data_IF_523170975612
#
_entry.id   IF_523170975612
#
_cell.length_a   1.000
_cell.length_b   1.000
_cell.length_c   1.000
_cell.angle_alpha   90.00
_cell.angle_beta   90.00
_cell.angle_gamma   90.00
#
_symmetry.space_group_name_H-M   'P 1'
#
loop_
_entity.id
_entity.type
_entity.pdbx_description
1 polymer ?
#
# COMPACT_ATOMS: atom_id res chain seq x y z
N UNK A 1 13.63 -31.34 -13.21
CA UNK A 1 12.39 -31.36 -12.17
C UNK A 1 11.49 -30.62 -12.68
N UNK A 2 10.57 -31.19 -13.91
CA UNK A 2 9.84 -30.23 -14.27
C UNK A 2 8.29 -31.10 -14.49
N UNK A 3 7.97 -31.95 -13.45
CA UNK A 3 7.20 -32.75 -13.96
C UNK A 3 5.70 -32.56 -13.19
N UNK A 4 5.49 -31.49 -12.22
CA UNK A 4 4.59 -31.51 -11.10
C UNK A 4 3.69 -30.33 -11.17
N UNK A 5 3.76 -29.04 -12.07
CA UNK A 5 3.47 -28.23 -12.80
C UNK A 5 1.79 -28.33 -13.52
N UNK A 6 2.38 -29.08 -14.51
CA UNK A 6 1.26 -30.22 -15.75
C UNK A 6 0.47 -30.75 -15.04
N UNK A 7 0.55 -31.22 -13.58
CA UNK A 7 -0.27 -32.22 -13.40
C UNK A 7 -1.38 -31.97 -12.80
N UNK A 8 -1.22 -30.60 -11.86
CA UNK A 8 -2.06 -29.56 -11.03
C UNK A 8 -3.46 -28.73 -12.25
N UNK A 9 -2.93 -28.25 -13.02
CA UNK A 9 -3.46 -28.24 -14.32
C UNK A 9 -4.44 -28.86 -14.91
N UNK A 10 -4.44 -30.58 -14.83
CA UNK A 10 -4.74 -30.97 -15.40
C UNK A 10 -5.91 -31.74 -14.79
N UNK A 11 -5.88 -31.45 -13.20
CA UNK A 11 -6.81 -31.86 -11.82
C UNK A 11 -7.75 -30.95 -11.74
N UNK A 12 -7.19 -29.43 -11.96
CA UNK A 12 -8.38 -28.70 -11.61
C UNK A 12 -8.98 -28.21 -13.20
N UNK A 13 -8.30 -28.43 -14.30
CA UNK A 13 -9.13 -28.78 -15.28
C UNK A 13 -10.32 -30.01 -15.51
N UNK A 14 -9.84 -31.00 -14.77
CA UNK A 14 -10.98 -31.97 -14.87
C UNK A 14 -11.90 -31.91 -13.46
N UNK A 15 -11.59 -31.15 -12.53
CA UNK A 15 -12.78 -30.61 -11.33
C UNK A 15 -13.22 -29.41 -11.98
N UNK A 16 -12.87 -28.81 -12.93
CA UNK A 16 -13.71 -27.51 -13.27
C UNK A 16 -14.58 -28.23 -14.11
N UNK A 17 -14.25 -29.35 -15.20
CA UNK A 17 -15.12 -30.22 -16.07
C UNK A 17 -15.66 -31.48 -14.90
N UNK A 18 -15.24 -31.58 -14.12
CA UNK A 18 -16.45 -32.84 -13.45
C UNK A 18 -17.54 -31.44 -12.76
N UNK A 19 -17.38 -30.24 -12.09
CA UNK A 19 -18.18 -29.38 -11.88
C UNK A 19 -19.22 -28.78 -12.87
N UNK A 20 -18.87 -28.86 -13.99
CA UNK A 20 -19.12 -28.14 -15.30
C UNK A 20 -20.57 -29.07 -15.64
N UNK A 21 -20.82 -29.84 -15.17
CA UNK A 21 -21.85 -30.48 -15.15
C UNK A 21 -22.95 -30.74 -14.48
N UNK A 22 -22.41 -30.40 -12.50
CA UNK A 22 -23.49 -29.98 -11.57
C UNK A 22 -23.72 -28.44 -11.57
N UNK A 23 -22.64 -27.62 -11.79
CA UNK A 23 -22.94 -26.02 -11.94
C UNK A 23 -23.52 -25.71 -13.24
N UNK A 24 -23.62 -26.16 -14.15
CA UNK A 24 -24.52 -26.06 -15.22
C UNK A 24 -25.91 -26.26 -14.80
N UNK A 25 -26.31 -27.32 -14.00
CA UNK A 25 -27.64 -27.98 -13.78
C UNK A 25 -28.32 -26.94 -12.60
N UNK A 26 -27.67 -26.08 -12.07
CA UNK A 26 -28.41 -24.86 -11.29
C UNK A 26 -28.71 -23.59 -11.37
N UNK A 27 -28.02 -23.61 -12.82
CA UNK A 27 -28.46 -21.93 -13.78
C UNK A 27 -30.07 -21.96 -14.04
N UNK A 28 -30.93 -21.07 -13.99
CA UNK A 28 -32.10 -20.70 -14.57
C UNK A 28 -32.05 -21.10 -15.86
N UNK A 29 -32.86 -21.75 -16.35
CA UNK A 29 -33.42 -22.05 -17.79
C UNK A 29 -33.16 -20.91 -19.04
N UNK A 30 -33.27 -19.56 -18.53
CA UNK A 30 -33.21 -17.90 -19.40
C UNK A 30 -31.96 -17.79 -19.06
N UNK A 31 -30.67 -18.17 -18.73
CA UNK A 31 -29.10 -17.51 -19.11
C UNK A 31 -28.49 -18.40 -20.21
N UNK A 32 -28.10 -17.26 -20.56
CA UNK A 32 -26.88 -17.69 -21.89
C UNK A 32 -25.77 -18.05 -21.29
N UNK A 33 -24.68 -18.83 -21.98
CA UNK A 33 -23.60 -19.22 -21.76
C UNK A 33 -22.64 -18.21 -21.24
N UNK A 34 -22.14 -17.28 -21.66
CA UNK A 34 -21.97 -15.95 -21.35
C UNK A 34 -22.53 -15.62 -19.66
N UNK A 35 -23.46 -15.25 -20.03
CA UNK A 35 -24.45 -14.75 -18.22
C UNK A 35 -23.77 -15.92 -17.38
N UNK A 36 -23.95 -16.85 -17.95
CA UNK A 36 -23.80 -17.57 -17.05
C UNK A 36 -21.95 -17.54 -16.18
N UNK A 37 -21.26 -17.63 -17.10
CA UNK A 37 -19.81 -17.68 -17.32
C UNK A 37 -19.51 -16.39 -16.42
N UNK A 38 -19.91 -15.06 -16.50
CA UNK A 38 -20.28 -14.36 -15.76
C UNK A 38 -20.57 -14.48 -14.27
N UNK A 39 -21.70 -15.14 -13.81
CA UNK A 39 -22.84 -15.48 -12.64
C UNK A 39 -21.58 -16.46 -11.87
N UNK A 40 -20.41 -17.06 -12.77
CA UNK A 40 -19.50 -18.09 -12.41
C UNK A 40 -18.28 -17.47 -11.58
N UNK A 41 -17.58 -15.92 -12.16
CA UNK A 41 -16.62 -15.14 -11.87
C UNK A 41 -16.96 -14.32 -10.59
N UNK A 42 -18.09 -13.59 -10.61
CA UNK A 42 -18.51 -13.19 -9.46
C UNK A 42 -18.75 -13.81 -8.31
N UNK A 43 -19.41 -15.24 -8.71
CA UNK A 43 -19.43 -16.31 -7.37
C UNK A 43 -18.11 -16.46 -6.43
N UNK A 44 -17.07 -16.35 -7.42
CA UNK A 44 -15.70 -16.49 -6.75
C UNK A 44 -15.65 -15.69 -6.30
N UNK A 45 -15.56 -14.55 -6.93
CA UNK A 45 -14.96 -12.88 -6.66
C UNK A 45 -15.47 -12.78 -5.20
N UNK A 46 -16.68 -13.02 -4.60
CA UNK A 46 -17.26 -12.74 -3.48
C UNK A 46 -16.69 -13.78 -2.40
N UNK A 47 -16.08 -14.87 -2.86
CA UNK A 47 -15.73 -15.86 -1.85
C UNK A 47 -14.78 -15.35 -1.54
N UNK A 48 -13.81 -15.45 -0.27
CA UNK A 48 -13.01 -14.68 -0.01
C UNK A 48 -11.69 -15.76 0.51
N UNK A 49 -11.33 -16.80 -0.35
CA UNK A 49 -10.48 -18.27 -0.30
C UNK A 49 -9.38 -18.07 -1.19
N UNK A 50 -8.62 -18.51 -0.51
CA UNK A 50 -6.99 -18.12 -1.47
C UNK A 50 -7.18 -19.36 -2.71
N UNK A 51 -7.94 -20.00 -2.67
CA UNK A 51 -7.51 -20.81 -4.41
C UNK A 51 -9.05 -20.37 -4.98
N UNK A 52 -9.58 -19.09 -5.46
CA UNK A 52 -10.64 -18.37 -5.65
C UNK A 52 -9.65 -17.87 -6.77
N UNK A 53 -8.55 -17.25 -6.58
CA UNK A 53 -7.67 -16.38 -7.47
C UNK A 53 -7.29 -17.61 -9.01
N UNK A 54 -7.02 -18.12 -9.04
CA UNK A 54 -6.53 -19.29 -9.62
C UNK A 54 -7.73 -19.82 -10.22
N UNK A 55 -8.65 -20.10 -9.86
CA UNK A 55 -10.10 -20.13 -10.30
C UNK A 55 -10.58 -19.40 -11.35
N UNK A 56 -10.56 -18.00 -11.23
CA UNK A 56 -11.20 -16.78 -11.55
C UNK A 56 -10.56 -16.44 -12.73
N UNK A 57 -8.76 -17.15 -12.88
CA UNK A 57 -8.05 -17.13 -13.86
C UNK A 57 -7.96 -17.69 -15.12
N UNK A 58 -8.54 -18.89 -14.79
CA UNK A 58 -8.69 -20.07 -15.62
C UNK A 58 -9.93 -19.82 -16.22
N UNK A 59 -11.11 -18.99 -15.14
CA UNK A 59 -12.55 -18.81 -16.16
C UNK A 59 -12.41 -17.92 -16.99
N UNK A 60 -11.80 -17.24 -16.63
CA UNK A 60 -11.26 -15.60 -17.63
C UNK A 60 -10.40 -16.17 -19.03
N UNK A 61 -9.65 -17.09 -19.07
CA UNK A 61 -9.18 -17.66 -19.95
C UNK A 61 -9.95 -18.45 -21.05
N UNK A 62 -10.97 -19.34 -19.64
CA UNK A 62 -12.21 -19.80 -20.69
C UNK A 62 -12.92 -18.85 -21.39
N UNK A 63 -13.35 -17.90 -20.65
CA UNK A 63 -14.00 -16.91 -21.54
C UNK A 63 -13.58 -16.61 -22.71
N UNK A 64 -12.05 -16.05 -22.62
CA UNK A 64 -11.46 -15.76 -23.86
C UNK A 64 -11.86 -16.51 -24.79
N UNK A 65 -11.72 -17.81 -25.03
CA UNK A 65 -11.41 -18.81 -25.76
C UNK A 65 -12.76 -19.26 -26.76
N UNK A 66 -13.77 -18.84 -25.84
CA UNK A 66 -15.10 -18.99 -26.53
C UNK A 66 -15.70 -17.00 -26.77
N UNK A 67 -14.37 -16.00 -26.47
CA UNK A 67 -15.20 -14.68 -27.49
C UNK A 67 -16.15 -13.81 -26.25
N UNK A 68 -16.19 -14.89 -24.59
CA UNK A 68 -16.73 -13.73 -23.77
C UNK A 68 -16.52 -12.64 -23.19
N UNK A 69 -15.89 -11.38 -23.84
CA UNK A 69 -15.04 -10.33 -23.48
C UNK A 69 -15.19 -9.38 -22.26
N UNK A 70 -17.02 -9.29 -21.87
CA UNK A 70 -17.45 -9.25 -20.72
C UNK A 70 -17.04 -10.23 -19.26
N UNK A 71 -16.96 -11.54 -19.24
CA UNK A 71 -16.11 -12.52 -18.54
C UNK A 71 -15.34 -11.80 -18.07
N UNK A 72 -14.00 -11.77 -19.30
CA UNK A 72 -12.93 -12.14 -19.09
C UNK A 72 -13.10 -10.10 -18.17
N UNK A 73 -13.24 -9.30 -18.84
CA UNK A 73 -13.56 -7.72 -17.84
C UNK A 73 -13.85 -7.76 -16.38
N UNK A 74 -14.89 -8.87 -16.28
CA UNK A 74 -15.22 -8.82 -14.67
C UNK A 74 -13.54 -9.51 -14.21
N UNK A 75 -13.23 -10.31 -14.56
CA UNK A 75 -12.28 -10.83 -13.78
C UNK A 75 -11.34 -10.11 -13.96
N UNK A 76 -11.33 -9.47 -14.85
CA UNK A 76 -9.71 -7.98 -14.74
C UNK A 76 -9.88 -7.11 -13.87
N UNK A 77 -11.29 -7.06 -14.01
CA UNK A 77 -11.79 -5.81 -12.62
C UNK A 77 -11.39 -6.34 -11.34
N UNK A 78 -11.88 -7.36 -10.70
CA UNK A 78 -11.70 -8.32 -9.71
C UNK A 78 -10.06 -8.10 -9.23
N UNK A 79 -8.93 -8.82 -9.93
CA UNK A 79 -7.75 -8.74 -10.03
C UNK A 79 -7.17 -7.31 -9.43
N UNK A 80 -8.00 -6.57 -10.14
CA UNK A 80 -7.70 -4.57 -10.05
C UNK A 80 -7.96 -4.47 -8.69
N UNK A 81 -9.25 -3.99 -8.50
CA UNK A 81 -9.81 -3.54 -7.22
C UNK A 81 -8.60 -4.22 -6.26
N UNK A 82 -8.11 -5.44 -6.68
CA UNK A 82 -7.57 -6.56 -5.08
C UNK A 82 -6.58 -6.28 -5.39
N UNK A 83 -5.65 -5.34 -6.24
CA UNK A 83 -4.19 -5.39 -6.04
C UNK A 83 -3.25 -5.99 -6.41
N UNK A 84 -3.67 -7.04 -7.60
CA UNK A 84 -3.16 -8.14 -8.22
C UNK A 84 -2.71 -7.91 -9.59
N UNK A 85 -1.21 -7.56 -9.58
CA UNK A 85 -0.78 -6.87 -10.48
C UNK A 85 -0.25 -7.69 -11.76
N UNK A 86 -0.33 -9.29 -11.31
CA UNK A 86 0.20 -9.72 -12.12
C UNK A 86 -0.99 -11.15 -12.81
N UNK A 87 -1.76 -10.91 -11.96
CA UNK A 87 -3.07 -11.44 -12.46
C UNK A 87 -3.73 -10.49 -13.46
N UNK A 88 -3.87 -9.20 -12.94
CA UNK A 88 -5.04 -8.17 -13.60
C UNK A 88 -3.77 -8.20 -15.23
N UNK A 89 -2.67 -8.46 -15.43
CA UNK A 89 -1.72 -8.53 -16.28
C UNK A 89 -2.21 -9.57 -17.35
N UNK A 90 -1.79 -10.53 -16.82
CA UNK A 90 -1.75 -11.64 -17.53
C UNK A 90 -3.35 -12.21 -18.16
N UNK A 91 -4.52 -11.41 -16.96
CA UNK A 91 -6.19 -11.95 -17.28
C UNK A 91 -5.98 -10.40 -18.79
N UNK A 92 -5.46 -9.37 -19.23
CA UNK A 92 -5.43 -8.46 -20.30
C UNK A 92 -4.91 -8.81 -21.63
N UNK A 93 -3.75 -9.95 -20.78
CA UNK A 93 -3.25 -10.57 -22.32
C UNK A 93 -4.48 -11.15 -23.07
N UNK A 94 -5.49 -11.63 -22.19
CA UNK A 94 -6.04 -12.90 -23.31
C UNK A 94 -7.44 -11.81 -23.78
N UNK A 95 -7.18 -10.86 -23.89
CA UNK A 95 -8.16 -10.29 -24.89
C UNK A 95 -7.28 -9.95 -26.55
N UNK A 96 -7.94 -9.67 -27.17
CA UNK A 96 -7.39 -9.56 -28.25
C UNK A 96 -7.53 -8.32 -28.59
N UNK A 97 -6.10 -8.10 -30.01
CA UNK A 97 -5.90 -6.69 -30.62
C UNK A 97 -5.14 -5.61 -29.57
N UNK A 98 -5.76 -4.43 -29.46
CA UNK A 98 -5.22 -2.90 -28.73
C UNK A 98 -5.50 -3.22 -26.98
N UNK A 99 -6.23 -4.42 -26.80
CA UNK A 99 -7.21 -4.79 -25.77
C UNK A 99 -6.31 -5.41 -24.86
N UNK A 100 -5.38 -6.05 -25.97
CA UNK A 100 -4.22 -7.34 -24.94
C UNK A 100 -3.55 -6.45 -24.05
N UNK A 101 -3.96 -5.66 -23.56
CA UNK A 101 -2.77 -5.14 -22.23
C UNK A 101 -3.79 -4.04 -21.45
N UNK A 102 -3.33 -3.51 -20.06
CA UNK A 102 -3.76 -2.94 -19.67
C UNK A 102 -3.89 -1.36 -20.00
N UNK A 103 -5.31 -1.01 -20.13
CA UNK A 103 -5.83 0.06 -20.37
C UNK A 103 -4.83 1.14 -19.34
N UNK A 104 -5.04 2.48 -19.58
CA UNK A 104 -4.08 3.88 -18.90
C UNK A 104 -5.15 3.50 -17.57
N UNK A 105 -5.85 3.87 -17.29
CA UNK A 105 -7.06 3.82 -16.33
C UNK A 105 -6.94 2.64 -15.64
N UNK A 106 -6.81 1.49 -15.97
CA UNK A 106 -6.72 -0.15 -15.34
C UNK A 106 -5.34 0.13 -14.98
N UNK A 107 -4.47 0.64 -15.50
CA UNK A 107 -2.92 0.38 -14.49
C UNK A 107 -2.89 1.51 -13.37
N UNK A 108 -3.66 3.04 -13.55
CA UNK A 108 -3.92 3.55 -12.23
C UNK A 108 -4.98 2.96 -11.13
N UNK A 109 -5.71 2.21 -11.69
CA UNK A 109 -6.74 1.47 -10.43
C UNK A 109 -5.56 0.77 -10.07
N UNK A 110 -4.90 -0.26 -10.85
CA UNK A 110 -4.48 -0.98 -10.01
C UNK A 110 -3.39 -0.65 -9.29
N UNK A 111 -2.86 0.63 -9.28
CA UNK A 111 -1.70 1.27 -8.16
C UNK A 111 -2.81 1.46 -6.96
N UNK A 112 -3.59 2.31 -7.40
CA UNK A 112 -4.91 2.88 -6.14
C UNK A 112 -4.64 1.27 -5.26
N UNK A 113 -5.16 0.34 -5.64
CA UNK A 113 -5.75 -0.64 -5.18
C UNK A 113 -4.66 -1.66 -4.64
N UNK A 114 -3.23 -1.36 -4.95
CA UNK A 114 -1.87 -1.79 -4.40
C UNK A 114 -1.79 -1.81 -2.62
N UNK A 115 -1.75 -2.89 -1.89
CA UNK A 115 -1.39 -3.30 -0.29
C UNK A 115 -1.11 -2.15 0.05
N UNK A 116 -0.05 -1.72 0.11
CA UNK A 116 1.48 -0.44 0.52
C UNK A 116 1.67 0.92 -0.54
N UNK A 117 1.93 1.62 -0.07
CA UNK A 117 2.53 2.65 -0.88
C UNK A 117 3.73 2.17 -1.90
N UNK A 118 4.54 1.10 -1.28
CA UNK A 118 5.47 0.55 -1.50
C UNK A 118 5.53 -0.47 -2.78
N UNK A 119 4.19 -0.90 -2.77
CA UNK A 119 3.98 -1.79 -3.79
C UNK A 119 3.39 -1.11 -4.85
N UNK A 120 2.65 -0.13 -4.60
CA UNK A 120 1.95 0.95 -5.55
C UNK A 120 3.12 1.72 -6.51
N UNK A 121 4.31 1.88 -5.69
CA UNK A 121 5.68 2.60 -6.30
C UNK A 121 5.84 1.38 -7.59
N UNK A 122 6.39 0.21 -6.55
CA UNK A 122 6.85 -0.81 -7.83
C UNK A 122 5.92 -1.31 -8.64
N UNK A 123 4.68 -1.53 -8.59
CA UNK A 123 3.47 -1.37 -9.66
C UNK A 123 3.57 -0.21 -10.74
N UNK A 124 3.28 1.05 -10.29
CA UNK A 124 3.86 1.86 -11.20
C UNK A 124 4.83 2.42 -11.95
N UNK A 125 5.78 1.42 -11.55
CA UNK A 125 7.36 1.73 -12.13
C UNK A 125 7.17 0.76 -13.10
N UNK A 126 6.75 -0.38 -12.78
CA UNK A 126 6.69 -1.57 -13.40
C UNK A 126 5.96 -1.61 -14.59
N UNK A 127 4.94 -0.35 -14.48
CA UNK A 127 4.16 -0.49 -15.23
C UNK A 127 3.83 0.65 -16.09
N UNK A 128 5.18 1.42 -16.15
CA UNK A 128 5.58 2.46 -16.75
C UNK A 128 4.87 3.88 -16.49
N UNK A 129 4.47 4.45 -15.29
CA UNK A 129 2.70 5.26 -15.31
C UNK A 129 3.30 5.98 -13.74
N UNK A 130 4.63 5.90 -12.90
CA UNK A 130 4.77 6.78 -11.97
C UNK A 130 4.70 7.97 -12.15
N UNK A 131 5.27 8.85 -13.04
CA UNK A 131 4.84 10.26 -12.89
C UNK A 131 3.44 10.58 -13.14
N UNK A 132 2.74 9.86 -13.60
CA UNK A 132 0.79 10.19 -13.70
C UNK A 132 0.40 9.83 -12.41
N UNK A 133 0.86 8.86 -11.47
CA UNK A 133 0.21 8.78 -10.39
C UNK A 133 1.32 9.62 -9.24
N UNK A 134 2.16 10.61 -9.29
CA UNK A 134 3.02 10.43 -8.32
C UNK A 134 2.42 11.24 -7.20
N UNK A 135 2.02 12.22 -7.37
CA UNK A 135 1.17 13.35 -6.43
C UNK A 135 -0.29 12.57 -5.92
N UNK A 136 -0.72 11.64 -6.19
CA UNK A 136 -1.66 10.31 -5.28
C UNK A 136 -0.40 9.62 -4.55
N UNK A 137 0.79 8.84 -5.07
CA UNK A 137 1.25 8.43 -4.20
C UNK A 137 1.83 9.20 -3.15
N UNK A 138 2.45 10.39 -3.08
CA UNK A 138 2.85 11.03 -2.58
C UNK A 138 1.85 11.38 -1.07
N UNK A 139 0.47 11.93 -1.51
CA UNK A 139 -0.67 12.02 -0.58
C UNK A 139 -0.64 10.48 0.38
N UNK A 140 -0.56 9.60 -0.39
CA UNK A 140 -1.19 8.32 0.45
C UNK A 140 0.16 7.79 1.26
N UNK A 141 1.39 8.43 0.88
CA UNK A 141 2.51 8.55 1.50
C UNK A 141 2.57 9.06 2.60
N UNK A 142 2.00 10.36 2.39
CA UNK A 142 2.25 11.39 3.63
C UNK A 142 0.53 10.69 4.66
N UNK A 143 -0.76 10.28 4.42
CA UNK A 143 -1.80 9.66 5.24
C UNK A 143 -0.79 8.27 5.99
N UNK A 144 -0.07 7.98 5.75
CA UNK A 144 0.46 6.22 6.47
C UNK A 144 1.65 7.17 7.12
N UNK A 145 1.98 8.28 7.25
CA UNK A 145 3.65 8.30 7.58
C UNK A 145 4.72 7.78 7.49
N UNK A 146 4.92 7.65 6.04
CA UNK A 146 5.68 6.56 5.41
C UNK A 146 6.86 8.10 4.70
N UNK A 147 8.17 8.38 4.98
CA UNK A 147 8.92 9.16 4.89
C UNK A 147 9.49 8.68 3.76
N UNK A 148 10.28 7.43 3.54
CA UNK A 148 10.78 7.42 2.61
C UNK A 148 9.84 6.90 1.12
N UNK A 149 8.84 6.66 1.01
CA UNK A 149 7.70 6.27 0.22
C UNK A 149 7.44 7.90 -0.42
N UNK A 150 7.28 8.56 0.33
CA UNK A 150 6.94 10.10 0.27
C UNK A 150 7.89 10.71 -0.83
N UNK A 151 9.11 10.63 -0.08
CA UNK A 151 10.23 11.00 -0.65
C UNK A 151 10.78 10.38 -2.08
N UNK A 152 10.53 9.11 -2.11
CA UNK A 152 10.89 8.40 -3.26
C UNK A 152 9.17 8.67 -4.45
N UNK A 153 8.17 9.01 -3.92
CA UNK A 153 7.16 9.31 -5.12
C UNK A 153 7.45 10.55 -5.25
N UNK A 154 8.41 11.84 -4.78
CA UNK A 154 7.88 13.01 -5.35
C UNK A 154 9.29 13.40 -6.42
N UNK A 155 10.20 12.40 -5.83
CA UNK A 155 10.60 12.80 -7.74
C UNK A 155 10.51 12.53 -8.55
N UNK A 156 9.01 11.85 -8.94
CA UNK A 156 8.24 11.97 -9.86
C UNK A 156 7.78 12.79 -10.35
N UNK A 157 7.37 13.84 -9.60
CA UNK A 157 6.67 15.19 -9.73
C UNK A 157 7.74 15.91 -10.79
N UNK A 158 6.93 16.31 -12.22
CA UNK A 158 7.87 16.79 -13.35
C UNK A 158 8.16 18.23 -12.92
N UNK A 159 6.84 18.98 -11.97
CA UNK A 159 7.18 20.30 -11.57
C UNK A 159 7.95 20.75 -10.51
N UNK A 160 7.88 19.94 -9.63
CA UNK A 160 8.30 20.16 -8.11
C UNK A 160 8.74 18.53 -7.32
N UNK A 161 10.11 18.51 -7.61
CA UNK A 161 10.23 16.91 -7.13
C UNK A 161 10.98 16.83 -5.57
N UNK A 162 10.40 17.73 -5.55
CA UNK A 162 10.51 17.87 -3.79
C UNK A 162 9.22 17.82 -3.02
N UNK A 163 9.50 17.25 -1.42
CA UNK A 163 7.78 17.91 -0.50
C UNK A 163 8.20 19.54 -0.11
N UNK A 164 6.75 19.63 -0.72
CA UNK A 164 6.70 21.12 -0.32
C UNK A 164 6.83 21.51 1.15
N UNK A 165 6.59 22.79 1.72
CA UNK A 165 6.66 22.43 3.53
C UNK A 165 5.50 22.18 4.08
N UNK A 166 4.45 22.27 3.46
CA UNK A 166 2.52 21.71 3.79
C UNK A 166 3.17 20.54 4.20
N UNK A 167 3.66 19.61 3.23
CA UNK A 167 3.65 18.35 2.85
C UNK A 167 4.50 17.65 3.91
N UNK A 168 5.74 18.30 4.26
CA UNK A 168 7.05 17.53 4.93
C UNK A 168 6.10 17.63 6.76
N UNK A 169 5.26 18.71 6.98
CA UNK A 169 4.37 19.19 8.13
C UNK A 169 3.24 17.80 8.19
N UNK A 170 3.03 17.54 7.15
CA UNK A 170 1.27 16.80 7.15
C UNK A 170 2.12 15.10 7.31
N UNK A 171 3.47 14.71 7.05
CA UNK A 171 4.02 13.83 7.77
C UNK A 171 4.40 13.65 8.89
N UNK A 172 5.04 14.47 9.26
CA UNK A 172 5.30 15.19 10.65
C UNK A 172 3.65 14.21 11.23
N UNK A 173 2.92 15.23 11.20
CA UNK A 173 1.72 15.01 11.79
C UNK A 173 0.96 13.94 11.98
N UNK A 174 1.16 13.28 10.43
CA UNK A 174 0.36 11.67 10.49
C UNK A 174 1.38 10.32 11.00
N UNK A 175 2.19 10.85 11.36
CA UNK A 175 3.57 10.19 12.12
C UNK A 175 3.55 10.10 13.38
N UNK A 176 2.34 11.33 14.05
CA UNK A 176 2.38 11.52 15.58
C UNK A 176 1.68 10.46 15.39
N UNK A 177 1.53 9.82 17.00
CA UNK A 177 0.58 7.93 17.82
C UNK A 177 -0.75 9.14 17.79
N UNK A 178 -1.55 8.56 17.07
CA UNK A 178 -3.17 8.72 17.39
C UNK A 178 -4.00 7.90 18.44
N UNK A 179 -2.85 7.87 19.78
CA UNK A 179 -2.80 6.72 20.88
C UNK A 179 -2.23 5.77 21.30
N UNK A 180 -1.47 6.34 22.36
CA UNK A 180 -0.51 5.46 23.22
C UNK A 180 0.47 4.61 22.51
N UNK A 181 0.53 4.90 21.53
CA UNK A 181 1.54 3.76 21.02
C UNK A 181 3.53 4.56 20.66
N UNK A 182 4.37 3.45 20.90
CA UNK A 182 5.51 3.60 20.80
C UNK A 182 6.45 4.33 19.49
N UNK A 183 5.88 6.03 19.31
CA UNK A 183 5.99 6.61 17.95
C UNK A 183 7.03 7.72 18.08
N UNK A 184 7.11 7.81 19.31
CA UNK A 184 8.43 9.46 19.20
C UNK A 184 9.70 9.34 18.52
N UNK A 185 9.92 8.19 18.54
CA UNK A 185 10.92 8.11 17.89
C UNK A 185 11.40 8.35 16.50
N UNK A 186 10.73 7.70 15.77
CA UNK A 186 10.03 7.96 14.71
C UNK A 186 9.13 9.08 14.31
N UNK A 187 8.65 9.93 14.93
CA UNK A 187 8.31 11.22 15.01
C UNK A 187 9.40 12.22 14.80
N UNK A 188 10.39 11.71 15.99
CA UNK A 188 11.88 12.60 15.98
C UNK A 188 12.66 12.99 15.10
N UNK A 189 12.99 11.12 14.06
CA UNK A 189 13.79 11.29 13.07
C UNK A 189 13.15 11.62 11.77
N UNK A 190 11.82 11.69 11.85
CA UNK A 190 10.89 12.52 10.71
C UNK A 190 11.47 13.74 10.50
N UNK A 191 10.59 13.92 11.62
CA UNK A 191 10.74 16.05 12.07
C UNK A 191 12.02 16.31 11.78
N UNK A 192 13.47 15.39 11.97
CA UNK A 192 14.83 16.05 11.78
C UNK A 192 15.31 15.72 10.20
N UNK A 193 14.93 14.89 9.88
CA UNK A 193 15.17 14.93 8.29
C UNK A 193 14.22 15.42 7.41
N UNK A 194 13.39 16.10 7.80
CA UNK A 194 12.67 17.12 6.88
C UNK A 194 13.07 18.42 7.62
N UNK A 195 14.04 18.82 8.68
CA UNK A 195 13.79 20.14 9.14
C UNK A 195 13.13 20.65 9.63
N UNK A 196 12.08 20.23 10.49
CA UNK A 196 10.85 20.38 11.42
C UNK A 196 11.40 20.29 12.39
N UNK A 197 12.06 19.90 13.19
CA UNK A 197 12.55 19.46 14.45
C UNK A 197 12.10 20.63 15.40
N UNK A 198 12.80 21.92 14.97
CA UNK A 198 12.10 22.96 15.84
C UNK A 198 10.46 23.44 16.25
N UNK A 199 10.03 23.02 15.07
CA UNK A 199 8.66 23.26 14.97
C UNK A 199 7.69 22.55 15.83
N UNK A 200 8.35 21.01 16.34
CA UNK A 200 7.48 20.25 16.67
C UNK A 200 8.36 19.51 18.07
N UNK A 201 8.93 20.18 18.15
CA UNK A 201 9.93 19.99 19.37
C UNK A 201 8.97 19.53 21.04
N UNK A 202 8.19 20.49 20.80
CA UNK A 202 7.08 20.54 21.97
C UNK A 202 6.35 19.75 22.12
N UNK A 203 5.53 19.00 21.07
CA UNK A 203 5.21 18.07 20.79
C UNK A 203 5.48 16.40 20.88
N UNK A 204 6.76 16.67 20.46
CA UNK A 204 7.58 15.10 21.02
C UNK A 204 8.01 14.94 21.92
N UNK A 205 8.76 16.11 22.56
CA UNK A 205 8.68 15.96 24.06
C UNK A 205 7.29 15.61 24.62
N UNK A 206 6.65 16.01 24.81
CA UNK A 206 4.89 16.00 25.23
C UNK A 206 4.52 14.46 25.22
N UNK A 207 5.26 13.95 24.00
CA UNK A 207 4.89 12.75 23.67
C UNK A 207 5.67 11.66 24.44
N UNK A 208 7.51 12.11 24.47
CA UNK A 208 8.68 11.43 25.07
C UNK A 208 8.15 11.03 26.55
N UNK A 209 7.70 12.25 27.28
CA UNK A 209 7.32 12.23 28.73
C UNK A 209 6.21 11.57 29.14
N UNK A 210 4.98 11.65 28.07
CA UNK A 210 3.83 10.65 28.67
C UNK A 210 3.80 9.36 28.33
N UNK A 211 4.83 9.12 27.34
CA UNK A 211 5.22 7.06 27.25
C UNK A 211 6.55 6.86 28.17
N UNK A 212 7.33 7.77 29.03
CA UNK A 212 8.37 7.77 29.49
C UNK A 212 9.63 7.17 29.05
N UNK A 213 9.67 7.58 27.75
CA UNK A 213 10.56 7.09 26.76
C UNK A 213 11.46 8.48 26.38
N UNK A 214 12.84 7.98 27.26
CA UNK A 214 13.96 9.22 27.18
C UNK A 214 14.49 8.99 25.43
N UNK A 215 14.82 8.21 25.01
CA UNK A 215 15.00 8.54 23.50
C UNK A 215 14.50 9.57 22.55
N UNK A 216 13.41 9.48 22.79
CA UNK A 216 12.81 10.85 21.71
C UNK A 216 12.71 12.34 22.30
N UNK A 217 12.86 12.27 23.93
CA UNK A 217 13.13 13.60 24.48
C UNK A 217 14.17 13.85 24.22
N UNK A 218 15.50 13.37 23.88
CA UNK A 218 16.37 13.26 24.15
C UNK A 218 17.07 14.06 22.73
N UNK A 219 16.80 12.97 21.79
CA UNK A 219 16.59 13.22 20.67
C UNK A 219 16.18 14.92 19.88
N UNK A 220 15.08 15.19 20.48
CA UNK A 220 14.64 16.38 20.32
C UNK A 220 15.38 17.76 20.96
N UNK A 221 15.89 16.88 21.81
CA UNK A 221 16.60 18.10 22.92
C UNK A 221 18.03 18.40 22.18
N UNK A 222 18.99 17.34 21.75
CA UNK A 222 20.28 17.56 21.38
C UNK A 222 20.63 17.95 20.14
N UNK A 223 19.53 18.30 19.20
CA UNK A 223 19.75 18.94 17.94
C UNK A 223 19.05 20.20 18.20
N UNK A 224 20.09 21.36 17.92
CA UNK A 224 20.28 22.41 17.17
C UNK A 224 20.31 22.57 15.79
N UNK A 225 19.40 22.85 15.08
CA UNK A 225 19.93 23.43 13.41
C UNK A 225 20.48 24.08 13.29
N UNK A 226 20.82 25.43 14.04
CA UNK A 226 21.85 26.49 13.92
C UNK A 226 22.59 26.05 13.76
N UNK A 227 23.34 25.26 14.16
CA UNK A 227 24.63 24.59 14.51
C UNK A 227 24.97 22.84 14.57
N UNK A 228 24.62 22.30 13.23
CA UNK A 228 24.50 20.85 12.90
C UNK A 228 26.10 20.04 12.55
N UNK A 229 27.27 20.78 13.22
CA UNK A 229 28.50 20.54 12.63
C UNK A 229 29.68 20.50 14.34
N UNK A 230 28.61 20.45 15.63
CA UNK A 230 29.38 20.40 16.88
C UNK A 230 27.91 19.59 18.10
N UNK A 231 28.63 18.56 17.95
CA UNK A 231 27.32 17.81 19.47
C UNK A 231 27.21 18.24 19.94
N UNK A 232 25.93 19.02 19.87
CA UNK A 232 25.17 19.09 21.11
C UNK A 232 25.11 18.62 22.18
N UNK A 233 25.85 18.25 23.13
CA UNK A 233 25.51 17.48 23.84
C UNK A 233 24.94 18.93 24.83
N UNK A 234 23.29 18.25 25.40
CA UNK A 234 22.53 19.05 26.55
C UNK A 234 24.15 19.70 27.25
N UNK A 235 23.82 21.14 27.68
CA UNK A 235 24.34 21.01 28.80
C UNK A 235 23.93 20.32 30.09
N UNK A 236 24.60 20.49 31.08
CA UNK A 236 24.64 19.61 32.18
C UNK A 236 23.14 19.82 32.90
N UNK A 237 22.56 21.49 33.12
CA UNK A 237 21.84 22.60 33.47
C UNK A 237 20.05 21.80 32.55
N UNK A 238 20.57 21.25 31.61
CA UNK A 238 19.45 21.47 30.40
C UNK A 238 19.31 20.12 30.66
N UNK A 239 20.19 18.46 30.85
CA UNK A 239 20.18 17.55 31.13
C UNK A 239 19.63 17.35 32.29
N UNK A 240 19.80 17.58 34.07
CA UNK A 240 19.42 17.98 34.97
C UNK A 240 17.57 18.37 35.07
N UNK A 241 17.80 19.41 34.28
CA UNK A 241 16.38 19.81 34.27
C UNK A 241 15.11 18.95 33.30
N UNK A 242 16.23 18.21 32.33
CA UNK A 242 15.23 17.12 31.67
C UNK A 242 14.70 15.98 32.62
N UNK A 243 15.53 15.63 33.23
CA UNK A 243 16.17 14.62 34.28
C UNK A 243 14.59 14.63 35.39
N UNK A 244 15.08 15.48 35.75
CA UNK A 244 14.03 16.27 36.73
C UNK A 244 12.68 16.45 36.60
N UNK A 245 12.32 16.70 35.24
CA UNK A 245 10.72 17.18 34.65
C UNK A 245 10.71 15.39 34.62
N UNK A 246 11.32 14.69 34.20
CA UNK A 246 10.92 13.36 33.86
C UNK A 246 10.32 12.46 35.19
N UNK A 247 11.28 13.01 36.07
CA UNK A 247 11.39 12.21 37.68
C UNK A 247 9.79 12.50 38.34
N UNK A 248 9.96 13.98 38.33
CA UNK A 248 8.73 14.47 38.74
C UNK A 248 7.51 14.23 38.32
N UNK A 249 7.18 13.57 37.12
CA UNK A 249 6.04 13.12 36.42
C UNK A 249 5.67 11.52 36.89
N UNK A 250 7.23 10.84 36.95
CA UNK A 250 7.13 9.31 37.16
C UNK A 250 6.05 9.47 38.40
N UNK A 251 6.16 9.91 39.28
CA UNK A 251 6.22 10.13 40.72
C UNK A 251 5.31 10.36 40.79
N UNK A 252 4.05 11.15 40.00
CA UNK A 252 2.46 11.39 39.81
C UNK A 252 1.85 9.91 39.91
N UNK A 253 2.36 8.88 38.96
CA UNK A 253 1.77 7.57 38.36
C UNK A 253 1.74 6.94 38.97
N UNK A 254 3.33 6.54 39.58
CA UNK A 254 3.25 5.49 40.95
C UNK A 254 2.11 6.08 41.89
#
# INVERSE_FOLDING_TARGET
MTGATASLDITILARINARRISIMDTATKDQTPAERMEGLIDRFASKREGYTIGIIQHLAMLAASFGYWEAVDRALQYFIKHGMSDYAQRVASYRTGSKAQLSREERIELVRHARSVQDALKIASALGITVLVAEELVQRAIGTGNLEAALEAAKYREEHPLLTKAEKTALVENALPKGGGDFGEKVAVIARELGLLQEFRECILGIAITQGCIEPAVMATLHDPAAPAEGNDLDPTECEDLLASMEARCDRWS
#
